data_IF_263227486523
#
_entry.id   IF_263227486523
#
_cell.length_a   1.000
_cell.length_b   1.000
_cell.length_c   1.000
_cell.angle_alpha   90.00
_cell.angle_beta   90.00
_cell.angle_gamma   90.00
#
_symmetry.space_group_name_H-M   'P 1'
#
loop_
_entity.id
_entity.type
_entity.pdbx_description
1 polymer ?
#
# COMPACT_ATOMS: atom_id res chain seq x y z
N UNK A 1 7.08 38.28 30.55
CA UNK A 1 5.97 36.98 30.64
C UNK A 1 4.95 36.80 29.78
N UNK A 2 4.80 37.41 28.82
CA UNK A 2 3.68 37.11 27.49
C UNK A 2 4.60 36.87 26.25
N UNK A 3 5.98 36.70 26.44
CA UNK A 3 6.78 36.14 25.16
C UNK A 3 7.13 34.94 25.31
N UNK A 4 7.02 34.00 26.72
CA UNK A 4 7.63 33.10 26.76
C UNK A 4 6.04 32.17 25.85
N UNK A 5 4.91 32.70 25.89
CA UNK A 5 3.40 31.65 25.82
C UNK A 5 3.45 31.67 24.31
N UNK A 6 3.80 32.97 23.91
CA UNK A 6 3.63 32.61 22.39
C UNK A 6 4.76 32.08 21.65
N UNK A 7 5.67 31.90 21.99
CA UNK A 7 7.09 30.47 21.50
C UNK A 7 6.28 29.38 21.92
N UNK A 8 6.17 28.75 22.99
CA UNK A 8 5.52 27.46 23.22
C UNK A 8 4.04 27.31 22.52
N UNK A 9 3.12 27.81 22.27
CA UNK A 9 2.15 27.98 21.37
C UNK A 9 2.59 27.48 19.86
N UNK A 10 3.45 28.55 19.23
CA UNK A 10 3.78 28.39 17.86
C UNK A 10 4.26 27.09 17.69
N UNK A 11 5.08 26.35 18.71
CA UNK A 11 5.83 25.05 18.82
C UNK A 11 4.70 24.15 18.51
N UNK A 12 3.99 23.89 20.06
CA UNK A 12 3.07 23.00 20.07
C UNK A 12 2.00 23.25 18.72
N UNK A 13 1.55 24.04 18.50
CA UNK A 13 0.75 24.29 16.92
C UNK A 13 1.45 23.67 15.63
N UNK A 14 2.67 24.44 15.08
CA UNK A 14 3.52 23.29 14.41
C UNK A 14 3.90 21.64 14.51
N UNK A 15 3.72 21.62 15.59
CA UNK A 15 4.19 20.00 15.77
C UNK A 15 2.55 19.50 15.96
N UNK A 16 1.38 20.16 15.86
CA UNK A 16 0.12 19.55 16.02
C UNK A 16 -0.48 19.75 14.48
N UNK A 17 0.11 20.34 13.72
CA UNK A 17 0.07 20.45 11.81
C UNK A 17 1.21 19.57 11.54
N UNK A 18 2.10 19.58 11.73
CA UNK A 18 2.60 18.36 11.69
C UNK A 18 2.65 16.66 11.71
N UNK A 19 1.50 16.82 12.97
CA UNK A 19 1.07 15.50 13.48
C UNK A 19 -0.20 15.17 12.65
N UNK A 20 -0.96 15.92 12.17
CA UNK A 20 -2.16 15.91 11.63
C UNK A 20 -1.96 15.80 9.97
N UNK A 21 -0.89 15.98 9.34
CA UNK A 21 -0.30 15.14 7.92
C UNK A 21 0.34 14.35 7.33
N UNK A 22 0.20 13.57 8.31
CA UNK A 22 0.96 12.18 8.29
C UNK A 22 0.27 10.73 8.73
N UNK A 23 -0.98 11.04 7.96
CA UNK A 23 -2.00 9.82 7.81
C UNK A 23 -0.77 8.65 6.94
N UNK A 24 -0.42 7.47 7.77
CA UNK A 24 0.28 6.58 6.61
C UNK A 24 -1.30 5.56 6.80
N UNK A 25 -1.58 5.04 5.53
CA UNK A 25 -2.49 4.02 5.96
C UNK A 25 -1.56 2.30 5.85
N UNK A 26 -1.88 1.77 6.74
CA UNK A 26 -1.70 0.08 6.75
C UNK A 26 -2.32 -0.56 6.29
N UNK A 27 -1.65 -1.80 5.31
CA UNK A 27 -2.74 -3.14 4.91
C UNK A 27 -1.75 -4.45 4.69
N UNK A 28 -2.28 -5.25 5.66
CA UNK A 28 -2.04 -6.21 5.98
C UNK A 28 -2.50 -7.47 4.83
N UNK A 29 -1.45 -7.97 4.33
CA UNK A 29 -2.48 -8.73 3.43
C UNK A 29 -1.16 -10.20 2.67
N UNK A 30 -1.33 -10.72 1.61
CA UNK A 30 -0.53 -11.92 1.73
C UNK A 30 -0.04 -11.01 0.31
N UNK A 31 1.03 -10.53 0.54
CA UNK A 31 1.77 -9.67 -0.60
C UNK A 31 2.44 -10.73 -2.17
N UNK A 32 2.60 -10.34 -3.13
CA UNK A 32 3.45 -11.00 -4.24
C UNK A 32 4.27 -9.81 -5.39
N UNK A 33 5.19 -10.51 -5.42
CA UNK A 33 6.03 -9.51 -5.96
C UNK A 33 6.08 -9.86 -7.43
N UNK A 34 5.77 -9.18 -8.67
CA UNK A 34 5.28 -9.64 -9.68
C UNK A 34 6.25 -8.91 -11.09
N UNK A 35 7.10 -9.48 -11.85
CA UNK A 35 8.05 -9.11 -12.53
C UNK A 35 7.35 -9.04 -14.29
N UNK A 36 7.12 -7.97 -15.21
CA UNK A 36 6.61 -8.06 -16.21
C UNK A 36 7.61 -7.71 -17.77
N UNK A 37 7.56 -8.04 -18.48
CA UNK A 37 8.54 -7.48 -19.61
C UNK A 37 7.37 -7.37 -20.60
N UNK A 38 7.89 -6.19 -21.72
CA UNK A 38 7.17 -5.89 -22.31
C UNK A 38 8.13 -4.72 -22.89
N UNK A 39 7.55 -4.70 -24.44
CA UNK A 39 8.23 -3.10 -24.96
C UNK A 39 7.78 -2.04 -25.05
N UNK A 40 8.65 -1.20 -24.35
CA UNK A 40 8.52 0.46 -24.07
C UNK A 40 9.36 1.30 -25.64
N UNK A 41 7.79 1.97 -25.99
CA UNK A 41 8.72 2.76 -27.34
C UNK A 41 9.71 4.08 -26.16
N UNK A 42 10.53 3.78 -26.13
CA UNK A 42 11.48 5.64 -26.19
C UNK A 42 11.34 6.65 -26.75
N UNK A 43 11.61 7.56 -26.50
CA UNK A 43 11.51 9.04 -26.77
C UNK A 43 12.58 9.00 -28.00
N UNK A 44 13.14 8.23 -28.23
CA UNK A 44 13.92 7.91 -30.18
C UNK A 44 12.72 7.41 -30.93
N UNK A 45 11.57 6.79 -30.28
CA UNK A 45 11.20 6.31 -31.39
C UNK A 45 11.27 4.41 -31.55
N UNK A 46 12.31 4.13 -30.65
CA UNK A 46 12.63 2.76 -30.91
C UNK A 46 12.21 1.55 -29.78
N UNK A 47 11.74 0.52 -29.33
CA UNK A 47 11.11 -0.22 -29.14
C UNK A 47 12.10 -0.84 -28.45
N UNK A 48 11.85 -0.77 -27.11
CA UNK A 48 13.25 -1.53 -26.16
C UNK A 48 12.26 -2.65 -25.37
N UNK A 49 13.03 -4.06 -25.24
CA UNK A 49 12.13 -4.49 -24.02
C UNK A 49 12.43 -4.17 -22.54
N UNK A 50 11.50 -3.39 -21.70
CA UNK A 50 12.09 -3.37 -20.39
C UNK A 50 11.29 -4.50 -19.39
N UNK A 51 11.78 -4.30 -17.78
CA UNK A 51 10.91 -5.10 -17.26
C UNK A 51 11.17 -4.22 -15.86
N UNK A 52 9.52 -4.21 -15.93
CA UNK A 52 9.27 -3.54 -14.22
C UNK A 52 8.72 -4.63 -13.22
N UNK A 53 8.96 -4.08 -12.12
CA UNK A 53 8.80 -4.49 -10.80
C UNK A 53 7.15 -4.70 -10.23
N UNK A 54 5.99 -5.08 -9.91
CA UNK A 54 5.05 -5.11 -9.22
C UNK A 54 4.80 -5.45 -8.05
N UNK A 55 3.66 -4.79 -7.43
CA UNK A 55 3.31 -6.14 -5.90
C UNK A 55 1.89 -5.99 -6.02
N UNK A 56 1.32 -7.40 -6.01
CA UNK A 56 -0.15 -7.63 -5.92
C UNK A 56 -0.55 -8.09 -4.53
N UNK A 57 -1.20 -7.50 -4.06
CA UNK A 57 -2.11 -8.45 -2.82
C UNK A 57 -3.26 -9.52 -3.66
N UNK A 58 -2.75 -11.28 -2.98
CA UNK A 58 -3.50 -12.30 -3.67
C UNK A 58 -3.33 -13.12 -3.19
N UNK A 59 -3.99 -14.42 -2.63
CA UNK A 59 -4.15 -15.56 -2.12
C UNK A 59 -3.16 -16.95 -2.68
N UNK A 60 -3.31 -16.36 -4.07
CA UNK A 60 -2.33 -17.50 -5.01
C UNK A 60 -1.66 -17.07 -5.94
N UNK A 61 -0.76 -17.88 -6.40
CA UNK A 61 -0.13 -17.59 -7.31
C UNK A 61 -0.68 -17.22 -9.17
N UNK A 62 -1.94 -17.85 -9.24
CA UNK A 62 -3.13 -17.90 -10.42
C UNK A 62 -3.11 -16.50 -10.27
N UNK A 63 -3.90 -16.27 -9.04
CA UNK A 63 -4.59 -15.11 -8.78
C UNK A 63 -3.70 -13.50 -8.38
N UNK A 64 -2.61 -13.59 -8.31
CA UNK A 64 -1.45 -12.58 -8.84
C UNK A 64 -1.18 -12.65 -9.99
N UNK A 65 -1.14 -13.62 -10.40
CA UNK A 65 -0.93 -13.71 -12.02
C UNK A 65 -2.16 -12.72 -12.85
N UNK A 66 -3.59 -13.27 -12.79
CA UNK A 66 -4.27 -12.45 -13.56
C UNK A 66 -5.11 -10.70 -12.77
N UNK A 67 -4.48 -10.94 -11.80
CA UNK A 67 -4.73 -9.48 -11.00
C UNK A 67 -3.59 -8.68 -11.64
N UNK A 68 -2.41 -8.94 -11.70
CA UNK A 68 -1.55 -8.05 -12.34
C UNK A 68 -2.00 -8.02 -13.82
N UNK A 69 -2.33 -9.12 -14.39
CA UNK A 69 -2.20 -8.95 -16.13
C UNK A 69 -3.96 -8.07 -16.52
N UNK A 70 -4.66 -8.00 -15.71
CA UNK A 70 -5.63 -6.94 -15.54
C UNK A 70 -5.53 -5.83 -15.50
N UNK A 71 -4.39 -5.28 -14.61
CA UNK A 71 -4.08 -3.69 -14.38
C UNK A 71 -3.67 -3.49 -15.40
N UNK A 72 -2.66 -4.40 -15.73
CA UNK A 72 -1.90 -4.05 -16.96
C UNK A 72 -2.02 -4.23 -18.23
N UNK A 73 -2.98 -4.28 -18.76
CA UNK A 73 -3.86 -4.64 -19.74
C UNK A 73 -4.98 -3.09 -19.92
N UNK A 74 -4.39 -2.51 -19.37
CA UNK A 74 -5.08 -1.12 -18.84
C UNK A 74 -4.22 -0.01 -19.76
N UNK A 75 -2.72 -0.52 -19.33
CA UNK A 75 -1.65 0.36 -19.73
C UNK A 75 -0.66 0.17 -20.71
N UNK A 76 -0.81 -1.47 -20.91
CA UNK A 76 0.34 -2.04 -22.21
C UNK A 76 -0.40 -1.89 -23.20
N UNK A 77 -0.31 -0.89 -24.63
CA UNK A 77 -1.09 -1.23 -25.91
C UNK A 77 0.28 -2.51 -26.29
N UNK A 78 0.05 -3.56 -26.08
CA UNK A 78 0.57 -4.92 -27.19
C UNK A 78 0.96 -6.02 -26.72
N UNK A 79 1.45 -6.65 -26.24
CA UNK A 79 2.41 -7.87 -26.09
C UNK A 79 3.06 -8.29 -24.77
N UNK A 80 2.34 -8.72 -23.20
CA UNK A 80 3.67 -8.55 -22.47
C UNK A 80 3.45 -9.54 -22.06
N UNK A 81 4.67 -10.25 -21.62
CA UNK A 81 4.75 -11.68 -20.62
C UNK A 81 5.34 -11.25 -19.35
N UNK A 82 4.70 -12.07 -18.12
CA UNK A 82 5.18 -12.14 -16.37
C UNK A 82 5.96 -12.97 -16.69
N UNK A 83 7.21 -12.99 -16.18
CA UNK A 83 9.26 -13.13 -16.07
C UNK A 83 8.84 -13.37 -14.69
N UNK A 84 7.99 -13.69 -13.77
CA UNK A 84 8.76 -14.09 -12.41
C UNK A 84 7.40 -13.28 -11.52
N UNK A 85 6.93 -14.41 -10.52
CA UNK A 85 6.18 -14.37 -9.16
C UNK A 85 6.89 -14.97 -8.34
N UNK A 86 6.89 -14.19 -7.14
CA UNK A 86 7.11 -14.85 -5.86
C UNK A 86 6.25 -14.23 -4.74
N UNK A 87 6.42 -15.00 -3.79
CA UNK A 87 5.83 -14.22 -2.43
C UNK A 87 6.56 -12.98 -1.81
N UNK A 88 6.43 -11.87 -1.43
CA UNK A 88 7.11 -10.78 -0.90
C UNK A 88 7.69 -11.64 0.60
N UNK A 89 8.07 -10.97 0.98
CA UNK A 89 9.47 -10.97 2.44
C UNK A 89 7.91 -10.02 3.38
N UNK A 90 7.29 -9.54 3.18
CA UNK A 90 7.16 -8.28 4.12
C UNK A 90 5.32 -8.46 4.06
N UNK A 91 3.97 -8.77 4.87
CA UNK A 91 3.20 -8.89 5.23
C UNK A 91 2.05 -7.80 5.43
N UNK A 92 2.69 -6.09 5.94
CA UNK A 92 2.32 -5.07 5.74
C UNK A 92 2.89 -4.58 4.96
N UNK A 93 2.06 -3.33 4.29
CA UNK A 93 2.41 -2.23 3.68
C UNK A 93 1.65 -0.82 4.27
N UNK A 94 2.89 -0.16 3.77
CA UNK A 94 2.53 1.34 4.19
C UNK A 94 2.33 2.18 3.41
N UNK A 95 1.23 2.55 3.25
CA UNK A 95 0.81 2.85 2.09
C UNK A 95 0.77 4.95 2.57
N UNK A 96 1.29 5.87 1.93
CA UNK A 96 1.46 7.59 1.95
C UNK A 96 0.05 7.82 1.44
N UNK A 97 -0.69 8.90 2.12
CA UNK A 97 -1.67 9.94 1.48
C UNK A 97 -1.12 10.90 0.36
N UNK A 98 0.38 11.18 0.57
CA UNK A 98 0.97 12.17 0.05
C UNK A 98 1.50 11.61 -1.57
N UNK A 99 0.73 12.83 -2.48
CA UNK A 99 1.33 12.56 -3.80
C UNK A 99 2.31 12.67 -4.74
N UNK A 100 3.28 13.37 -3.64
CA UNK A 100 4.91 13.01 -3.76
C UNK A 100 5.92 12.15 -3.65
N UNK A 101 4.96 11.00 -2.91
CA UNK A 101 5.77 9.58 -2.45
C UNK A 101 5.30 8.80 -3.47
N UNK A 102 6.60 8.64 -4.84
CA UNK A 102 6.30 8.31 -6.04
C UNK A 102 7.23 6.90 -5.49
N UNK A 103 7.64 6.66 -4.70
CA UNK A 103 9.04 5.43 -4.31
C UNK A 103 8.69 4.36 -3.45
N UNK A 104 9.19 3.11 -3.24
CA UNK A 104 8.71 2.09 -2.53
C UNK A 104 10.02 1.74 -1.78
N UNK A 105 10.18 1.84 -0.87
CA UNK A 105 11.11 0.90 0.12
C UNK A 105 10.86 -0.15 1.00
N UNK A 106 11.68 -1.12 1.12
CA UNK A 106 12.23 -2.05 1.63
C UNK A 106 12.91 -1.87 3.09
N UNK A 107 11.99 -1.89 3.96
CA UNK A 107 11.95 -1.60 5.33
C UNK A 107 12.03 -3.01 6.34
N UNK A 108 13.44 -3.58 7.09
CA UNK A 108 13.65 -4.48 7.78
C UNK A 108 14.09 -3.58 9.16
N UNK A 109 12.08 -4.08 10.10
CA UNK A 109 12.36 -3.39 11.50
C UNK A 109 12.89 -5.14 12.57
N UNK A 110 14.11 -4.66 13.58
CA UNK A 110 14.14 -5.61 14.39
C UNK A 110 13.22 -5.37 15.70
N UNK A 111 12.25 -5.82 16.21
CA UNK A 111 11.69 -5.71 17.70
C UNK A 111 12.61 -6.77 18.79
N UNK A 112 12.73 -5.71 19.48
CA UNK A 112 13.31 -6.04 21.19
C UNK A 112 12.05 -6.42 21.95
N UNK A 113 12.08 -7.92 22.76
CA UNK A 113 11.54 -8.40 23.03
C UNK A 113 11.97 -8.83 25.15
N UNK A 114 11.60 -9.17 26.10
CA UNK A 114 12.10 -9.81 26.77
C UNK A 114 11.62 -11.01 27.18
N UNK A 115 12.68 -12.21 27.12
CA UNK A 115 11.74 -13.12 26.94
C UNK A 115 11.10 -13.72 28.66
N UNK A 116 10.32 -13.54 29.42
CA UNK A 116 9.95 -13.81 30.99
C UNK A 116 10.50 -15.20 31.60
N UNK A 117 11.03 -16.43 30.64
CA UNK A 117 11.47 -17.15 31.15
C UNK A 117 13.46 -17.44 31.28
N UNK A 118 13.62 -16.38 30.56
CA UNK A 118 15.52 -16.63 30.56
C UNK A 118 15.98 -15.22 31.02
N UNK A 119 14.87 -14.20 30.44
CA UNK A 119 15.31 -12.56 30.90
C UNK A 119 16.57 -12.37 29.90
N UNK A 120 16.41 -13.06 28.60
CA UNK A 120 17.29 -12.81 27.43
C UNK A 120 16.60 -11.43 26.44
N UNK A 121 16.79 -11.11 25.72
CA UNK A 121 16.58 -9.92 24.67
C UNK A 121 16.76 -10.99 23.87
N UNK A 122 15.38 -10.93 23.60
CA UNK A 122 15.21 -11.75 22.11
C UNK A 122 15.04 -10.96 20.83
N UNK A 123 15.18 -10.91 19.42
CA UNK A 123 15.04 -9.92 18.48
C UNK A 123 14.09 -10.61 17.47
N UNK A 124 13.01 -10.40 16.95
CA UNK A 124 12.32 -10.75 15.86
C UNK A 124 12.47 -9.68 14.25
N UNK A 125 12.88 -10.25 13.58
CA UNK A 125 13.23 -9.29 12.08
C UNK A 125 11.67 -9.40 11.45
N UNK A 126 10.77 -8.25 11.04
CA UNK A 126 10.10 -8.52 10.43
C UNK A 126 10.40 -7.27 9.20
N UNK A 127 9.67 -7.82 7.71
CA UNK A 127 9.74 -6.53 6.74
C UNK A 127 8.96 -5.74 6.36
N UNK A 128 8.64 -4.79 6.43
CA UNK A 128 7.77 -4.00 5.65
C UNK A 128 8.18 -3.29 4.16
N UNK A 129 6.51 -2.86 3.51
CA UNK A 129 6.90 -1.94 2.68
C UNK A 129 6.30 -0.56 2.78
N UNK A 130 6.71 0.53 2.09
CA UNK A 130 6.90 1.56 2.98
C UNK A 130 6.87 2.55 1.45
N UNK A 131 5.73 3.23 0.91
CA UNK A 131 5.76 4.42 -0.07
C UNK A 131 6.41 5.32 0.96
N UNK A 132 7.18 6.13 -0.12
CA UNK A 132 8.04 7.39 0.28
C UNK A 132 8.68 8.07 -0.48
N UNK A 133 8.97 9.62 -0.91
CA UNK A 133 9.76 10.13 -1.91
C UNK A 133 11.29 10.22 -1.62
N UNK A 134 11.75 9.32 -0.02
CA UNK A 134 13.04 9.57 -0.27
C UNK A 134 13.34 8.49 1.07
N UNK A 135 14.52 8.30 1.09
CA UNK A 135 14.91 7.13 2.54
C UNK A 135 14.46 7.76 3.29
N UNK A 136 15.14 9.32 3.75
CA UNK A 136 14.69 10.01 4.83
C UNK A 136 12.69 10.21 5.40
N UNK A 137 12.41 10.01 4.52
CA UNK A 137 10.94 9.75 4.42
C UNK A 137 10.32 8.78 4.64
N UNK A 138 10.91 7.88 4.08
CA UNK A 138 10.69 6.21 4.65
C UNK A 138 10.85 5.89 5.76
N UNK A 139 12.18 6.41 6.63
CA UNK A 139 12.33 6.47 7.86
C UNK A 139 11.42 7.16 8.78
N UNK A 140 10.95 8.34 8.32
CA UNK A 140 10.19 9.20 9.32
C UNK A 140 8.67 8.04 9.18
N UNK A 141 8.01 7.92 7.56
CA UNK A 141 7.18 6.71 7.60
C UNK A 141 6.88 6.25 9.18
N UNK A 142 8.05 5.22 8.85
CA UNK A 142 7.94 4.22 9.77
C UNK A 142 7.94 4.76 10.99
N UNK A 143 8.63 5.74 11.41
CA UNK A 143 8.53 6.46 13.35
C UNK A 143 7.47 6.97 13.18
N UNK A 144 6.61 7.55 12.30
CA UNK A 144 5.23 7.35 12.88
C UNK A 144 4.55 6.84 12.98
N UNK A 145 4.55 5.66 12.09
CA UNK A 145 3.79 4.28 12.71
C UNK A 145 3.86 4.08 13.83
N UNK A 146 5.17 2.87 13.90
CA UNK A 146 5.72 2.35 14.47
C UNK A 146 5.86 2.95 15.94
N UNK A 147 6.26 4.66 16.46
CA UNK A 147 6.40 5.40 17.30
C UNK A 147 4.98 5.48 18.08
N UNK A 148 3.94 4.85 17.46
CA UNK A 148 2.64 5.06 18.45
C UNK A 148 2.13 3.79 19.28
N UNK A 149 3.34 3.02 18.94
CA UNK A 149 3.29 1.69 19.51
C UNK A 149 4.53 1.58 20.94
N UNK A 150 4.37 0.94 21.88
CA UNK A 150 5.01 0.81 23.57
C UNK A 150 5.60 0.22 23.01
N UNK A 151 6.00 -0.76 21.30
CA UNK A 151 6.78 -1.78 21.34
C UNK A 151 8.46 -1.37 21.09
N UNK A 152 9.78 -1.53 21.60
CA UNK A 152 10.78 -1.26 21.37
C UNK A 152 11.33 -1.94 20.10
N UNK A 153 11.86 -0.91 18.78
CA UNK A 153 12.32 -1.60 17.82
C UNK A 153 13.69 -0.93 17.45
N UNK A 154 14.31 -1.37 16.17
CA UNK A 154 15.89 -0.96 15.57
C UNK A 154 15.45 -0.99 14.36
N UNK A 155 15.51 -0.02 13.45
CA UNK A 155 15.52 0.00 12.02
C UNK A 155 17.36 -0.55 11.60
N UNK A 156 16.72 -1.68 11.38
CA UNK A 156 18.16 -2.62 10.87
C UNK A 156 18.35 -2.21 9.20
N UNK A 157 17.21 -1.75 8.44
CA UNK A 157 17.99 -1.59 7.32
C UNK A 157 16.43 -1.01 6.42
N UNK A 158 16.87 -0.13 5.74
CA UNK A 158 16.09 0.22 4.44
C UNK A 158 16.25 0.68 3.53
N UNK A 159 15.97 -0.01 2.20
CA UNK A 159 16.33 0.07 0.96
C UNK A 159 15.08 0.46 -0.37
N UNK A 160 15.66 0.99 -0.78
CA UNK A 160 15.23 1.39 -2.50
C UNK A 160 14.63 0.67 -3.30
N UNK A 161 13.30 0.50 -3.79
CA UNK A 161 13.03 -0.97 -4.28
C UNK A 161 13.06 -0.42 -6.26
N UNK A 162 12.69 -1.27 -7.16
CA UNK A 162 12.12 -1.16 -8.42
C UNK A 162 11.31 -0.86 -8.59
N UNK A 163 9.95 -1.56 -7.25
CA UNK A 163 8.82 -1.52 -7.85
C UNK A 163 8.29 -0.42 -8.09
N UNK A 164 7.35 -0.35 -8.82
CA UNK A 164 6.75 0.69 -9.74
C UNK A 164 5.47 0.79 -8.77
N UNK A 165 4.36 -0.19 -8.76
CA UNK A 165 3.03 0.24 -7.77
C UNK A 165 3.34 -0.70 -7.00
N UNK A 166 2.19 -0.99 -6.24
CA UNK A 166 1.58 -1.47 -4.92
C UNK A 166 -0.36 -1.93 -5.52
N UNK A 167 -0.40 -2.90 -6.41
CA UNK A 167 -1.68 -2.73 -6.37
C UNK A 167 -2.40 -3.87 -5.10
N UNK A 168 -3.64 -3.69 -4.13
CA UNK A 168 -4.49 -4.00 -3.39
C UNK A 168 -5.57 -5.09 -4.15
N UNK A 169 -5.93 -6.11 -3.79
CA UNK A 169 -6.71 -6.87 -4.08
C UNK A 169 -8.06 -6.23 -3.87
N UNK A 170 -8.68 -6.12 -5.04
CA UNK A 170 -10.36 -5.53 -5.30
C UNK A 170 -10.81 -7.25 -5.12
N UNK A 171 -10.87 -7.51 -3.91
CA UNK A 171 -12.05 -8.74 -3.43
C UNK A 171 -13.66 -7.88 -3.55
N UNK A 172 -14.48 -7.87 -4.50
CA UNK A 172 -15.85 -7.59 -4.81
C UNK A 172 -16.22 -7.01 -3.95
N UNK A 173 -15.77 -5.82 -3.22
CA UNK A 173 -16.28 -5.04 -2.20
C UNK A 173 -16.38 -3.37 -2.52
N UNK A 174 -16.09 -3.53 -4.06
CA UNK A 174 -16.66 -2.07 -4.64
C UNK A 174 -16.87 -1.97 -6.01
N UNK A 175 -17.24 -3.21 -6.74
CA UNK A 175 -18.27 -3.53 -7.85
C UNK A 175 -19.65 -3.37 -7.25
N UNK A 176 -20.35 -2.30 -7.90
CA UNK A 176 -21.92 -1.62 -7.95
C UNK A 176 -22.30 -1.70 -6.19
N UNK A 177 -22.42 -0.61 -5.79
CA UNK A 177 -23.51 0.28 -5.36
C UNK A 177 -23.91 1.36 -6.05
N UNK A 178 -24.45 0.61 -7.30
CA UNK A 178 -25.48 0.82 -8.74
C UNK A 178 -26.74 0.19 -7.96
N UNK A 179 -27.35 1.16 -7.59
CA UNK A 179 -28.88 1.02 -7.26
C UNK A 179 -29.74 -0.72 -7.62
N UNK A 180 -29.35 -1.52 -7.37
CA UNK A 180 -30.10 -2.76 -7.31
C UNK A 180 -31.10 -2.69 -6.57
N UNK A 181 -32.41 -1.97 -7.28
CA UNK A 181 -33.63 -1.97 -6.78
C UNK A 181 -34.14 -3.51 -7.37
N UNK A 182 -34.51 -4.09 -6.63
CA UNK A 182 -35.62 -5.33 -7.62
C UNK A 182 -36.92 -5.18 -7.95
N UNK A 183 -37.08 -4.74 -9.28
CA UNK A 183 -38.04 -4.78 -9.14
C UNK A 183 -38.81 -6.05 -9.50
N UNK A 184 -39.51 -5.65 -8.47
CA UNK A 184 -41.08 -7.07 -8.21
C UNK A 184 -41.32 -7.12 -7.06
N UNK A 185 -42.14 -5.73 -7.07
CA UNK A 185 -43.94 -5.84 -6.43
C UNK A 185 -44.65 -5.02 -7.08
N UNK A 186 -45.19 -6.24 -8.05
CA UNK A 186 -46.30 -5.83 -8.14
C UNK A 186 -47.71 -5.94 -7.18
N UNK A 187 -47.86 -4.68 -6.94
CA UNK A 187 -49.08 -4.10 -5.99
C UNK A 187 -50.67 -4.52 -6.66
N UNK A 188 -51.25 -5.30 -6.41
CA UNK A 188 -52.60 -5.88 -7.35
C UNK A 188 -53.33 -4.23 -6.35
N UNK A 189 -53.71 -3.58 -7.97
CA UNK A 189 -54.74 -2.95 -7.49
C UNK A 189 -55.82 -2.57 -8.88
N UNK A 190 -57.02 -3.60 -8.75
CA UNK A 190 -58.19 -3.07 -8.71
C UNK A 190 -58.51 -3.40 -9.81
N UNK A 191 -59.51 -4.10 -10.40
CA UNK A 191 -60.69 -4.07 -11.41
C UNK A 191 -61.67 -2.95 -11.28
N UNK A 192 -62.04 -2.31 -11.82
CA UNK A 192 -63.65 -1.42 -12.06
C UNK A 192 -63.88 -1.28 -13.55
N UNK A 193 -64.16 -2.06 -14.22
CA UNK A 193 -65.46 -2.25 -14.79
C UNK A 193 -65.99 -0.85 -15.66
N UNK A 194 -66.31 -1.57 -17.35
CA UNK A 194 -67.15 -1.27 -18.57
C UNK A 194 -66.69 -1.74 -19.69
N UNK A 195 -67.86 -3.29 -19.81
CA UNK A 195 -68.88 -2.72 -20.34
C UNK A 195 -69.53 -4.00 -20.15
#
# INVERSE_FOLDING_TARGET
MIFLCLTDYFVTFANKINKQNNSMRQRTADWFETKIRYDKTMDDGMLKPITEQYVVDALSFTEAENAIIEEMSAFIAGDFKITGIKPAPYHEVFFSENDNDDKWYKAKLQFITLDEKTEKEKRSNVNYLVQASSLQGAVKHIDSVMGNTMITYDIASVTETLIMDVYEHVATTAKAATNDKPEYEEDPKSTEEAE
#
